data_IF_673776837421
#
_entry.id   IF_673776837421
#
_cell.length_a   1.000
_cell.length_b   1.000
_cell.length_c   1.000
_cell.angle_alpha   90.00
_cell.angle_beta   90.00
_cell.angle_gamma   90.00
#
_symmetry.space_group_name_H-M   'P 1'
#
loop_
_entity.id
_entity.type
_entity.pdbx_description
1 polymer ?
#
# COMPACT_ATOMS: atom_id res chain seq x y z
N UNK A 1 29.23 -9.88 2.04
CA UNK A 1 28.36 -9.66 3.32
C UNK A 1 26.92 -9.27 2.18
N UNK A 2 25.82 -9.93 2.17
CA UNK A 2 24.47 -9.40 1.69
C UNK A 2 24.15 -9.00 3.20
N UNK A 3 24.00 -7.40 2.76
CA UNK A 3 22.79 -6.72 3.70
C UNK A 3 21.40 -6.44 3.25
N UNK A 4 20.12 -6.63 4.21
CA UNK A 4 19.13 -6.62 4.03
C UNK A 4 18.43 -5.37 4.38
N UNK A 5 17.46 -4.48 3.86
CA UNK A 5 16.74 -3.44 3.74
C UNK A 5 15.54 -3.60 4.05
N UNK A 6 14.62 -3.72 5.55
CA UNK A 6 13.12 -3.62 4.94
C UNK A 6 12.78 -2.07 5.06
N UNK A 7 11.34 -2.02 3.96
CA UNK A 7 11.03 -1.21 3.59
C UNK A 7 9.76 -0.91 4.17
N UNK A 8 8.70 0.15 4.60
CA UNK A 8 7.37 0.17 5.04
C UNK A 8 6.56 -0.05 3.86
N UNK A 9 5.48 -0.34 3.88
CA UNK A 9 4.54 -0.33 2.59
C UNK A 9 4.71 0.24 1.26
N UNK A 10 5.16 0.18 0.26
CA UNK A 10 5.50 0.95 -1.18
C UNK A 10 4.20 1.36 -1.66
N UNK A 11 2.90 0.51 -1.00
CA UNK A 11 1.77 0.38 -2.12
C UNK A 11 1.12 1.81 -1.73
N UNK A 12 0.11 1.80 -2.41
CA UNK A 12 -0.69 3.67 -2.41
C UNK A 12 -1.67 3.22 -0.86
N UNK A 13 -1.97 4.26 -0.58
CA UNK A 13 -2.70 4.00 1.17
C UNK A 13 -4.00 5.23 1.39
N UNK A 14 -4.29 5.09 2.12
CA UNK A 14 -5.48 6.47 2.70
C UNK A 14 -4.47 7.30 2.89
N UNK A 15 -4.59 8.98 2.75
CA UNK A 15 -3.78 10.30 3.34
C UNK A 15 -4.89 11.09 4.11
N UNK A 16 -4.64 11.30 5.25
CA UNK A 16 -4.94 12.56 6.39
C UNK A 16 -4.13 13.10 7.14
N UNK A 17 -4.54 14.21 7.68
CA UNK A 17 -3.93 14.91 8.31
C UNK A 17 -4.61 14.97 10.04
N UNK A 18 -3.62 14.64 10.84
CA UNK A 18 -3.71 14.72 12.25
C UNK A 18 -2.88 15.48 13.11
N UNK A 19 -3.50 16.94 13.63
CA UNK A 19 -2.15 17.22 14.42
C UNK A 19 -1.19 17.91 13.40
N UNK A 20 -1.91 18.07 12.20
CA UNK A 20 -0.72 19.00 11.53
C UNK A 20 0.10 17.99 10.41
N UNK A 21 0.18 16.48 11.00
CA UNK A 21 1.18 15.73 10.37
C UNK A 21 0.12 14.45 9.64
N UNK A 22 0.59 13.65 8.45
CA UNK A 22 0.08 12.55 8.36
C UNK A 22 0.64 11.18 9.06
N UNK A 23 0.18 10.69 10.09
CA UNK A 23 0.44 9.83 10.38
C UNK A 23 1.33 9.01 9.89
N UNK A 24 2.28 7.92 10.59
CA UNK A 24 2.89 6.60 9.68
C UNK A 24 1.96 5.91 9.44
N UNK A 25 0.98 5.32 10.72
CA UNK A 25 0.11 3.93 10.42
C UNK A 25 -1.01 4.45 9.00
N UNK A 26 -1.18 5.53 8.59
CA UNK A 26 -1.47 5.35 7.17
C UNK A 26 -1.34 4.68 6.44
N UNK A 27 -0.16 4.20 6.17
CA UNK A 27 0.68 3.14 5.13
C UNK A 27 0.11 1.88 5.41
N UNK A 28 -0.10 1.43 6.59
CA UNK A 28 -1.33 0.29 7.01
C UNK A 28 -2.84 -0.10 6.45
N UNK A 29 -3.04 1.08 5.34
CA UNK A 29 -4.40 1.49 5.45
C UNK A 29 -4.71 1.11 3.48
N UNK A 30 -4.27 0.28 3.15
CA UNK A 30 -4.30 0.32 1.70
C UNK A 30 -5.24 0.72 0.98
N UNK A 31 -5.52 1.30 -0.38
CA UNK A 31 -6.45 1.46 -0.97
C UNK A 31 -6.11 1.00 -2.66
N UNK A 32 -5.10 0.96 -2.72
CA UNK A 32 -4.92 -0.43 -3.94
C UNK A 32 -3.55 -0.59 -4.10
N UNK A 33 -3.08 -1.63 -5.09
CA UNK A 33 -1.68 -2.06 -4.95
C UNK A 33 -0.39 -1.70 -6.19
N UNK A 34 -1.20 0.03 -6.48
CA UNK A 34 -0.40 0.98 -7.27
C UNK A 34 1.09 1.15 -6.05
N UNK A 35 2.50 1.42 -7.15
CA UNK A 35 3.40 1.95 -6.18
C UNK A 35 3.76 2.91 -6.23
N UNK A 36 2.91 3.37 -5.22
CA UNK A 36 2.84 5.09 -5.03
C UNK A 36 2.21 5.67 -3.79
N UNK A 37 3.20 5.74 -2.66
CA UNK A 37 2.88 5.89 -1.46
C UNK A 37 3.59 7.55 -0.66
N UNK A 38 3.76 7.24 0.49
CA UNK A 38 4.50 8.68 1.30
C UNK A 38 5.99 8.51 0.83
N UNK A 39 6.40 7.31 0.52
CA UNK A 39 8.18 7.38 0.46
C UNK A 39 8.31 7.53 -1.33
N UNK A 40 7.10 7.74 -1.94
CA UNK A 40 7.73 7.93 -3.91
C UNK A 40 6.95 7.34 -4.37
N UNK A 41 7.15 7.51 -5.74
CA UNK A 41 6.31 6.59 -7.01
C UNK A 41 7.07 5.59 -7.19
N UNK A 42 6.10 4.56 -8.41
CA UNK A 42 7.24 3.30 -8.61
C UNK A 42 8.46 3.48 -9.38
N UNK A 43 8.52 4.76 -9.89
CA UNK A 43 9.93 4.85 -10.76
C UNK A 43 11.20 5.33 -9.28
N UNK A 44 10.35 5.84 -8.57
CA UNK A 44 11.82 6.38 -7.45
C UNK A 44 11.86 5.22 -6.58
N UNK A 45 10.61 3.74 -6.59
CA UNK A 45 10.78 2.77 -5.76
C UNK A 45 11.90 2.13 -6.55
N UNK A 46 11.80 2.04 -7.70
CA UNK A 46 12.53 1.37 -8.56
C UNK A 46 13.74 1.77 -8.95
N UNK A 47 14.36 2.68 -8.86
CA UNK A 47 15.67 3.42 -8.59
C UNK A 47 16.25 2.98 -7.22
N UNK A 48 15.26 3.09 -6.55
CA UNK A 48 16.00 2.85 -4.72
C UNK A 48 16.41 1.38 -5.12
N UNK A 49 15.55 0.56 -5.13
CA UNK A 49 15.59 -1.17 -5.36
C UNK A 49 17.46 -0.97 -6.65
N UNK A 50 16.92 -0.63 -7.58
CA UNK A 50 18.58 -0.66 -8.44
C UNK A 50 19.83 -0.33 -7.85
N UNK A 51 19.88 0.81 -7.28
CA UNK A 51 21.03 1.47 -6.49
C UNK A 51 21.18 0.38 -5.47
N UNK A 52 20.02 0.31 -4.30
CA UNK A 52 20.63 -1.07 -3.41
C UNK A 52 21.33 -2.33 -4.13
N UNK A 53 20.34 -2.72 -5.06
CA UNK A 53 20.88 -4.28 -5.80
C UNK A 53 22.61 -4.13 -6.32
N UNK A 54 23.04 -3.02 -6.89
CA UNK A 54 23.85 -2.85 -7.30
C UNK A 54 25.03 -2.98 -6.23
N UNK A 55 25.19 -2.57 -4.88
CA UNK A 55 26.03 -2.45 -4.13
C UNK A 55 25.83 -3.52 -3.14
N UNK A 56 24.98 -4.89 -3.52
CA UNK A 56 24.65 -5.85 -2.86
C UNK A 56 23.96 -5.87 -1.40
N UNK A 57 22.82 -4.87 -1.46
CA UNK A 57 21.91 -4.23 -0.52
C UNK A 57 20.22 -5.21 -1.12
N UNK A 58 19.73 -5.83 -0.50
CA UNK A 58 18.63 -6.38 -0.88
C UNK A 58 17.54 -6.08 0.18
N UNK A 59 16.51 -5.87 -0.88
CA UNK A 59 15.08 -4.92 -0.42
C UNK A 59 13.99 -6.30 0.00
N UNK A 60 13.07 -6.31 1.31
CA UNK A 60 11.95 -6.51 1.76
C UNK A 60 11.27 -5.31 2.12
N UNK A 61 10.22 -5.89 1.45
CA UNK A 61 9.00 -4.97 1.27
C UNK A 61 8.03 -4.99 2.00
N UNK A 62 7.39 -4.50 3.51
CA UNK A 62 6.45 -5.16 3.69
C UNK A 62 4.79 -4.51 3.20
N UNK A 63 3.82 -5.81 3.21
CA UNK A 63 3.17 -6.43 2.54
C UNK A 63 1.75 -6.40 2.97
N UNK A 64 0.93 -5.41 3.33
CA UNK A 64 -0.41 -5.46 3.51
C UNK A 64 -1.30 -6.39 2.41
N UNK A 65 -1.57 -7.24 2.88
CA UNK A 65 -2.66 -8.18 2.26
C UNK A 65 -4.08 -8.35 2.93
N UNK A 66 -3.81 -8.28 4.28
CA UNK A 66 -4.90 -8.63 5.54
C UNK A 66 -6.18 -7.95 5.31
N UNK A 67 -5.75 -6.80 4.78
CA UNK A 67 -6.86 -5.82 5.02
C UNK A 67 -7.03 -4.22 4.18
N UNK A 68 -8.15 -3.95 4.03
CA UNK A 68 -7.95 -2.45 3.45
C UNK A 68 -7.97 -1.03 4.16
N UNK A 69 -8.58 -0.05 3.95
CA UNK A 69 -8.62 1.28 4.65
C UNK A 69 -10.04 0.54 6.05
N UNK A 70 -9.62 1.43 6.87
CA UNK A 70 -10.99 1.05 8.09
C UNK A 70 -11.92 1.35 7.50
N UNK A 71 -12.63 0.62 8.47
CA UNK A 71 -14.57 1.30 8.49
C UNK A 71 -14.62 2.46 8.50
N UNK A 72 -15.63 2.88 7.88
CA UNK A 72 -15.95 4.44 7.85
C UNK A 72 -15.43 5.29 7.05
N UNK A 73 -14.52 4.61 6.57
CA UNK A 73 -13.25 5.72 6.16
C UNK A 73 -13.39 5.89 4.26
N UNK A 74 -13.98 6.89 3.60
CA UNK A 74 -14.18 7.37 2.61
C UNK A 74 -13.32 8.86 1.79
N UNK A 75 -13.29 7.87 0.78
CA UNK A 75 -12.24 9.21 0.06
C UNK A 75 -13.17 11.09 -0.52
N UNK A 76 -12.67 11.84 0.06
CA UNK A 76 -13.46 13.10 -0.04
C UNK A 76 -14.22 13.38 1.38
N UNK A 77 -14.14 12.28 2.42
CA UNK A 77 -14.99 12.46 3.46
C UNK A 77 -13.81 12.63 4.70
N UNK A 78 -14.22 14.11 5.47
CA UNK A 78 -13.16 14.18 6.41
C UNK A 78 -11.55 14.44 6.00
N UNK A 79 -11.56 15.07 4.95
CA UNK A 79 -10.15 15.72 3.92
C UNK A 79 -9.49 14.20 4.24
N UNK A 80 -10.18 12.95 3.66
CA UNK A 80 -9.57 11.90 3.46
C UNK A 80 -8.68 11.35 2.31
N UNK A 81 -8.05 11.25 1.78
CA UNK A 81 -7.32 11.30 0.16
C UNK A 81 -7.04 10.10 -0.23
N UNK A 82 -6.40 9.35 -1.29
CA UNK A 82 -5.08 8.52 -1.65
C UNK A 82 -4.13 8.91 -2.00
N UNK A 83 -2.92 8.33 -1.40
CA UNK A 83 -1.52 8.34 -2.11
C UNK A 83 -1.39 8.37 -3.64
N UNK A 84 -2.14 7.39 -4.27
CA UNK A 84 -2.07 7.67 -5.55
C UNK A 84 -3.54 8.12 -6.55
N UNK A 85 -4.00 8.82 -5.96
CA UNK A 85 -5.07 9.10 -6.78
C UNK A 85 -6.53 8.18 -7.01
N UNK A 86 -6.20 6.81 -6.20
CA UNK A 86 -7.67 6.00 -6.61
C UNK A 86 -8.65 6.19 -5.57
N UNK A 87 -9.90 5.93 -5.91
CA UNK A 87 -11.35 5.80 -5.62
C UNK A 87 -11.33 5.07 -4.37
N UNK A 88 -12.00 4.96 -3.22
CA UNK A 88 -12.58 3.85 -2.02
C UNK A 88 -13.16 4.77 -1.35
N UNK A 89 -14.07 3.26 -0.88
CA UNK A 89 -15.22 3.54 0.13
C UNK A 89 -15.45 2.49 0.93
N UNK A 90 -14.47 2.49 2.30
CA UNK A 90 -14.80 1.55 3.49
C UNK A 90 -15.98 1.73 4.35
N UNK A 91 -17.21 2.54 3.79
CA UNK A 91 -18.38 1.76 4.74
C UNK A 91 -18.82 0.66 4.63
N UNK A 92 -19.53 0.36 5.82
CA UNK A 92 -19.98 -1.18 6.63
C UNK A 92 -20.84 -1.85 5.29
N UNK A 93 -21.40 -1.07 4.60
CA UNK A 93 -22.47 -1.56 3.55
C UNK A 93 -21.61 -1.46 2.22
N UNK A 94 -20.92 -0.89 1.60
CA UNK A 94 -20.16 -0.55 0.63
C UNK A 94 -18.58 -1.61 0.08
N UNK A 95 -17.94 -1.42 0.77
CA UNK A 95 -16.47 -1.49 0.58
C UNK A 95 -16.06 -2.07 -1.14
N UNK A 96 -16.25 -1.07 -1.13
CA UNK A 96 -15.39 -0.63 -3.02
C UNK A 96 -14.09 0.09 -2.91
N UNK A 97 -13.08 -0.64 -3.56
CA UNK A 97 -12.14 -0.45 -4.10
C UNK A 97 -11.44 -1.12 -5.35
N UNK A 98 -11.71 0.08 -6.22
CA UNK A 98 -11.94 -0.12 -8.11
C UNK A 98 -10.64 0.16 -8.23
N UNK A 99 -9.72 0.43 -7.40
CA UNK A 99 -8.54 0.53 -7.65
C UNK A 99 -7.35 -1.27 -7.22
N UNK A 100 -8.18 -1.84 -6.98
CA UNK A 100 -7.81 -2.97 -6.36
C UNK A 100 -7.93 -4.37 -7.55
N UNK A 101 -6.34 -4.40 -8.34
CA UNK A 101 -6.54 -5.29 -8.99
C UNK A 101 -7.25 -6.55 -8.71
N UNK A 102 -8.04 -7.19 -10.19
CA UNK A 102 -8.88 -8.85 -9.74
C UNK A 102 -8.09 -10.11 -9.29
N UNK A 103 -6.87 -9.86 -9.01
CA UNK A 103 -5.13 -10.65 -8.99
C UNK A 103 -5.57 -10.19 -7.48
N UNK A 104 -5.93 -9.40 -6.78
CA UNK A 104 -5.61 -9.23 -5.48
C UNK A 104 -7.46 -9.17 -4.31
N UNK A 105 -8.08 -9.84 -5.52
CA UNK A 105 -9.57 -9.83 -4.84
C UNK A 105 -9.29 -10.94 -4.01
N UNK A 106 -10.60 -10.73 -2.86
CA UNK A 106 -10.99 -11.23 -1.59
C UNK A 106 -10.76 -13.44 -1.99
N UNK A 107 -11.56 -13.51 -3.59
CA UNK A 107 -10.99 -14.67 -3.90
C UNK A 107 -10.08 -15.50 -4.19
N UNK A 108 -9.12 -14.52 -4.23
CA UNK A 108 -7.58 -15.07 -4.46
C UNK A 108 -6.58 -15.20 -3.05
N UNK A 109 -7.03 -14.82 -2.22
CA UNK A 109 -5.88 -15.26 -1.08
C UNK A 109 -6.65 -16.46 -0.34
N UNK A 110 -7.64 -16.81 -0.96
CA UNK A 110 -7.42 -18.07 -0.23
C UNK A 110 -7.65 -19.49 -0.88
N UNK A 111 -6.42 -18.85 -2.02
CA UNK A 111 -5.94 -19.90 -2.91
C UNK A 111 -4.95 -20.39 -2.58
N UNK A 112 -4.62 -21.45 -2.22
CA UNK A 112 -3.04 -22.47 -1.64
C UNK A 112 -1.92 -22.13 -2.77
N UNK A 113 -2.28 -21.15 -4.11
CA UNK A 113 -1.18 -20.54 -4.99
C UNK A 113 -0.45 -19.28 -4.35
N UNK A 114 -0.64 -18.75 -3.43
CA UNK A 114 -0.09 -17.47 -2.83
C UNK A 114 1.75 -18.03 -2.02
N UNK A 115 1.39 -19.09 -1.50
CA UNK A 115 2.53 -19.67 -0.81
C UNK A 115 3.24 -20.59 -1.66
N UNK A 116 3.71 -20.36 -2.89
CA UNK A 116 4.80 -21.72 -3.32
C UNK A 116 6.31 -20.50 -3.35
N UNK A 117 6.58 -21.01 -2.14
CA UNK A 117 8.27 -20.50 -2.11
C UNK A 117 9.11 -21.75 -2.41
#
# INVERSE_FOLDING_TARGET
MLSILQVSPPNEHITLNQNNDMPWWVRYQPVSYKLVSRSGNEDQFRDMVNRCNRVGVRIIVDAVLNHMVGVGQKKGVYGRGSSGGSYFDGSDSVKSFPGVSKLFAKSNFRQVKCISI
#
